data_IF_227623095788
#
_entry.id   IF_227623095788
#
_cell.length_a   1.000
_cell.length_b   1.000
_cell.length_c   1.000
_cell.angle_alpha   90.00
_cell.angle_beta   90.00
_cell.angle_gamma   90.00
#
_symmetry.space_group_name_H-M   'P 1'
#
loop_
_entity.id
_entity.type
_entity.pdbx_description
1 polymer ?
#
# COMPACT_ATOMS: atom_id res chain seq x y z
N UNK A 1 74.11 22.65 -6.27
CA UNK A 1 74.00 22.23 -7.60
C UNK A 1 72.88 22.18 -8.43
N UNK A 2 72.70 22.58 -9.75
CA UNK A 2 71.19 22.46 -10.43
C UNK A 2 70.29 22.18 -10.24
N UNK A 3 69.01 22.51 -10.13
CA UNK A 3 67.97 21.94 -10.13
C UNK A 3 67.55 21.76 -11.86
N UNK A 4 67.47 20.68 -12.05
CA UNK A 4 66.74 20.16 -13.59
C UNK A 4 65.88 20.17 -14.07
N UNK A 5 65.44 21.42 -15.01
CA UNK A 5 64.21 21.50 -15.26
C UNK A 5 63.56 20.35 -16.29
N UNK A 6 62.79 19.48 -16.35
CA UNK A 6 62.53 18.68 -16.93
C UNK A 6 61.56 19.39 -18.28
N UNK A 7 61.63 19.73 -19.20
CA UNK A 7 60.87 20.15 -20.62
C UNK A 7 59.83 19.63 -20.57
N UNK A 8 58.09 20.21 -20.59
CA UNK A 8 57.26 19.46 -20.99
C UNK A 8 57.19 19.36 -22.96
N UNK A 9 57.06 18.48 -23.30
CA UNK A 9 56.93 18.75 -24.76
C UNK A 9 55.59 19.07 -24.85
N UNK A 10 54.92 20.19 -25.91
CA UNK A 10 53.85 20.29 -26.09
C UNK A 10 53.38 18.70 -27.50
N UNK A 11 52.12 18.47 -27.50
CA UNK A 11 52.13 17.78 -28.79
C UNK A 11 51.45 18.67 -29.74
N UNK A 12 51.44 18.44 -30.97
CA UNK A 12 51.63 19.48 -31.98
C UNK A 12 49.95 19.59 -32.33
N UNK A 13 49.97 20.52 -33.03
CA UNK A 13 48.50 21.13 -33.03
C UNK A 13 48.32 20.49 -34.63
N UNK A 14 47.39 19.52 -34.62
CA UNK A 14 46.30 19.48 -36.24
C UNK A 14 45.45 20.34 -36.59
N UNK A 15 45.23 21.14 -37.94
CA UNK A 15 43.95 21.82 -38.28
C UNK A 15 43.00 20.75 -38.73
N UNK A 16 41.65 21.18 -38.91
CA UNK A 16 40.78 20.16 -39.01
C UNK A 16 40.78 20.06 -40.38
N UNK A 17 40.36 18.85 -40.71
CA UNK A 17 39.74 18.68 -42.51
C UNK A 17 40.65 18.02 -43.17
N UNK A 18 40.54 16.63 -42.66
CA UNK A 18 40.90 15.46 -43.92
C UNK A 18 39.84 13.59 -43.30
N UNK A 19 39.18 13.18 -43.66
CA UNK A 19 38.41 11.86 -43.57
C UNK A 19 40.00 11.21 -43.34
N UNK A 20 40.07 10.50 -42.53
CA UNK A 20 40.89 9.68 -41.87
C UNK A 20 40.72 8.27 -41.85
N UNK A 21 41.80 7.74 -43.57
CA UNK A 21 41.81 6.33 -44.23
C UNK A 21 42.31 5.49 -42.49
N UNK A 22 42.03 4.87 -42.16
CA UNK A 22 42.88 4.30 -41.06
C UNK A 22 44.37 3.57 -41.03
N UNK A 23 44.89 4.28 -40.45
CA UNK A 23 46.52 3.52 -40.32
C UNK A 23 46.65 2.23 -40.05
N UNK A 24 45.72 1.98 -38.66
CA UNK A 24 46.08 0.33 -38.56
C UNK A 24 45.20 -0.92 -38.81
N UNK A 25 45.49 -1.97 -39.27
CA UNK A 25 45.04 -3.31 -39.85
C UNK A 25 44.26 -3.82 -38.67
N UNK A 26 42.81 -3.80 -39.68
CA UNK A 26 41.65 -4.20 -39.06
C UNK A 26 41.70 -5.93 -38.82
N UNK A 27 41.91 -6.54 -37.29
CA UNK A 27 42.04 -7.81 -37.01
C UNK A 27 40.89 -8.06 -36.62
N UNK A 28 39.98 -7.35 -36.03
CA UNK A 28 38.35 -8.13 -35.55
C UNK A 28 36.98 -7.83 -36.27
N UNK A 29 37.09 -7.73 -37.44
CA UNK A 29 36.05 -7.23 -38.33
C UNK A 29 34.66 -7.36 -37.69
N UNK A 30 34.49 -8.64 -36.99
CA UNK A 30 33.28 -9.02 -36.28
C UNK A 30 32.66 -8.20 -35.36
N UNK A 31 33.67 -7.63 -34.99
CA UNK A 31 33.82 -6.64 -33.56
C UNK A 31 33.60 -4.96 -33.82
N UNK A 32 32.55 -4.49 -34.38
CA UNK A 32 32.56 -2.92 -34.25
C UNK A 32 31.81 -2.34 -33.07
N UNK A 33 32.76 -1.30 -32.78
CA UNK A 33 32.46 -0.68 -31.21
C UNK A 33 31.70 0.41 -31.56
N UNK A 34 31.14 0.87 -31.12
CA UNK A 34 30.36 2.51 -30.76
C UNK A 34 30.42 2.72 -28.99
N UNK A 35 31.30 3.81 -29.08
CA UNK A 35 31.06 4.26 -27.69
C UNK A 35 30.23 5.47 -27.04
N UNK A 36 29.43 5.21 -26.62
CA UNK A 36 28.67 6.52 -26.13
C UNK A 36 29.14 7.81 -25.34
N UNK A 37 29.30 8.67 -25.71
CA UNK A 37 30.04 10.06 -25.46
C UNK A 37 29.17 10.51 -23.82
N UNK A 38 28.25 9.77 -23.70
CA UNK A 38 27.01 10.57 -22.70
C UNK A 38 27.56 11.43 -21.22
N UNK A 39 28.22 10.96 -20.88
CA UNK A 39 29.02 10.74 -19.63
C UNK A 39 30.45 10.48 -19.73
N UNK A 40 30.98 9.93 -21.11
CA UNK A 40 32.34 9.79 -21.11
C UNK A 40 33.14 10.87 -21.18
N UNK A 41 32.26 12.12 -22.32
CA UNK A 41 32.73 13.08 -22.93
C UNK A 41 33.89 12.89 -24.24
N UNK A 42 33.68 13.69 -24.97
CA UNK A 42 34.46 13.60 -25.90
C UNK A 42 35.79 13.53 -26.10
N UNK A 43 36.65 14.24 -25.15
CA UNK A 43 37.93 14.10 -24.77
C UNK A 43 38.80 12.12 -24.92
N UNK A 44 37.61 12.11 -23.81
CA UNK A 44 38.17 10.17 -23.50
C UNK A 44 37.26 9.69 -24.59
N UNK A 45 36.36 9.76 -25.25
CA UNK A 45 36.14 9.09 -26.63
C UNK A 45 36.83 9.09 -27.60
N UNK A 46 37.55 10.36 -27.99
CA UNK A 46 38.29 10.19 -28.59
C UNK A 46 40.10 9.38 -28.48
N UNK A 47 40.30 9.37 -27.46
CA UNK A 47 41.23 8.89 -26.61
C UNK A 47 41.33 7.24 -26.73
N UNK A 48 40.12 6.60 -26.38
CA UNK A 48 39.79 5.22 -26.13
C UNK A 48 39.46 4.60 -27.51
N UNK A 49 38.65 5.44 -28.79
CA UNK A 49 38.65 4.98 -30.45
C UNK A 49 40.26 5.30 -30.82
N UNK A 50 41.03 5.71 -30.75
CA UNK A 50 42.40 5.62 -31.26
C UNK A 50 43.04 4.25 -30.70
N UNK A 51 42.51 4.16 -29.17
CA UNK A 51 43.58 2.63 -28.54
C UNK A 51 42.63 1.58 -29.28
N UNK A 52 41.00 1.58 -29.32
CA UNK A 52 40.52 0.26 -29.61
C UNK A 52 40.96 0.08 -31.15
N UNK A 53 41.63 1.25 -32.30
CA UNK A 53 41.95 1.39 -33.46
C UNK A 53 43.75 0.72 -33.30
N UNK A 54 44.36 0.94 -32.66
CA UNK A 54 45.77 0.75 -32.44
C UNK A 54 45.60 -0.93 -31.77
N UNK A 55 44.52 -1.15 -31.52
CA UNK A 55 44.48 -2.72 -30.85
C UNK A 55 43.93 -3.58 -31.93
N UNK A 56 43.35 -3.10 -33.18
CA UNK A 56 42.84 -3.82 -34.12
C UNK A 56 41.11 -3.72 -34.12
N UNK A 57 40.74 -3.28 -33.32
CA UNK A 57 39.44 -2.59 -33.07
C UNK A 57 38.37 -1.90 -34.28
N UNK A 58 37.48 -2.33 -35.19
CA UNK A 58 36.52 -1.46 -36.28
C UNK A 58 36.17 -0.48 -34.88
N UNK A 59 36.12 0.94 -34.94
CA UNK A 59 35.25 1.70 -33.84
C UNK A 59 34.50 2.88 -35.30
N UNK A 60 33.19 2.65 -34.91
CA UNK A 60 32.14 3.44 -35.63
C UNK A 60 31.25 4.08 -34.97
N UNK A 61 30.31 5.18 -35.55
CA UNK A 61 29.14 5.62 -34.65
C UNK A 61 28.65 5.10 -34.10
N UNK A 62 28.14 4.99 -32.54
CA UNK A 62 27.37 4.13 -31.69
C UNK A 62 25.95 3.52 -32.57
N UNK A 63 24.91 4.82 -33.63
CA UNK A 63 23.95 5.02 -34.26
C UNK A 63 23.65 4.10 -35.77
N UNK A 64 25.05 4.13 -36.03
CA UNK A 64 25.31 3.00 -37.08
C UNK A 64 24.84 1.37 -37.01
N UNK A 65 24.40 1.23 -38.34
CA UNK A 65 23.82 -0.14 -38.45
C UNK A 65 24.87 -1.52 -37.98
N UNK A 66 26.25 -1.13 -38.26
CA UNK A 66 27.29 -2.04 -38.29
C UNK A 66 27.70 -2.10 -36.91
N UNK A 67 27.29 -1.00 -35.88
CA UNK A 67 27.69 -1.33 -34.62
C UNK A 67 27.30 -2.70 -34.07
N UNK A 68 28.19 -3.86 -33.45
CA UNK A 68 27.71 -4.88 -32.99
C UNK A 68 27.98 -5.03 -31.04
N UNK A 69 28.63 -3.58 -30.88
CA UNK A 69 28.87 -3.61 -29.48
C UNK A 69 29.15 -2.35 -29.10
N UNK A 70 28.04 -1.61 -28.34
CA UNK A 70 28.16 -0.56 -27.69
C UNK A 70 28.62 -0.45 -26.02
N UNK A 71 29.37 0.32 -26.36
CA UNK A 71 30.23 -0.06 -24.39
C UNK A 71 29.57 1.63 -24.16
N UNK A 72 29.37 1.90 -22.71
CA UNK A 72 29.00 3.04 -22.43
C UNK A 72 29.79 2.98 -20.86
N UNK A 73 30.38 4.18 -20.52
CA UNK A 73 31.14 4.53 -18.96
C UNK A 73 29.92 4.65 -18.19
N UNK A 74 30.22 4.50 -16.77
CA UNK A 74 28.53 4.98 -15.53
C UNK A 74 27.51 5.63 -16.49
N UNK A 75 26.79 4.83 -16.99
CA UNK A 75 25.65 4.83 -17.47
C UNK A 75 24.58 3.57 -17.02
N UNK A 76 23.56 3.62 -17.39
CA UNK A 76 22.35 2.72 -16.68
C UNK A 76 22.17 1.87 -18.27
N UNK A 77 21.24 0.64 -18.56
CA UNK A 77 21.46 -0.01 -19.35
C UNK A 77 20.16 1.26 -20.47
N UNK A 78 19.35 1.57 -19.57
CA UNK A 78 18.07 2.10 -19.81
C UNK A 78 18.32 3.30 -20.68
N UNK A 79 19.58 4.36 -19.82
CA UNK A 79 20.22 5.54 -20.21
C UNK A 79 20.87 5.29 -21.78
N UNK A 80 21.16 4.11 -21.72
CA UNK A 80 22.06 3.61 -23.20
C UNK A 80 20.45 3.75 -24.40
N UNK A 81 20.01 2.89 -23.98
CA UNK A 81 19.02 2.22 -24.82
C UNK A 81 18.12 4.14 -25.25
N UNK A 82 18.05 4.55 -24.38
CA UNK A 82 17.23 5.96 -24.49
C UNK A 82 17.83 6.77 -25.56
N UNK A 83 19.65 6.83 -24.74
CA UNK A 83 20.68 7.90 -25.64
C UNK A 83 20.44 7.09 -27.49
N UNK A 84 19.97 6.17 -27.57
CA UNK A 84 20.06 5.63 -28.74
C UNK A 84 19.14 6.06 -29.48
N UNK A 85 17.70 5.85 -29.14
CA UNK A 85 16.80 6.42 -29.52
C UNK A 85 16.49 7.46 -29.93
N UNK A 86 17.25 9.05 -28.86
CA UNK A 86 17.06 10.29 -29.28
C UNK A 86 18.17 10.53 -30.40
N UNK A 87 19.62 9.32 -30.56
CA UNK A 87 20.45 9.84 -31.86
C UNK A 87 20.14 9.16 -32.85
N UNK A 88 18.62 8.62 -33.04
CA UNK A 88 18.59 7.95 -34.37
C UNK A 88 18.64 6.75 -34.26
N UNK A 89 18.84 5.66 -33.54
CA UNK A 89 18.88 4.34 -33.65
C UNK A 89 17.54 3.72 -32.75
N UNK A 90 16.66 3.24 -33.28
CA UNK A 90 15.16 2.85 -32.92
C UNK A 90 15.66 1.41 -32.16
N UNK A 91 14.78 0.71 -31.24
CA UNK A 91 15.30 -0.20 -30.80
C UNK A 91 14.95 -1.55 -31.75
N UNK A 92 15.65 -2.40 -31.72
CA UNK A 92 15.42 -3.63 -32.43
C UNK A 92 13.77 -4.17 -32.04
N UNK A 93 13.53 -5.09 -33.05
CA UNK A 93 12.03 -5.98 -32.67
C UNK A 93 12.74 -7.32 -32.00
N UNK A 94 12.09 -7.23 -30.63
CA UNK A 94 12.82 -8.58 -29.70
C UNK A 94 12.31 -9.89 -30.90
N UNK A 95 13.94 -10.46 -30.95
CA UNK A 95 13.52 -11.83 -31.33
C UNK A 95 14.27 -11.74 -32.79
N UNK A 96 14.49 -10.42 -33.07
CA UNK A 96 16.02 -11.26 -34.39
C UNK A 96 17.03 -10.52 -33.90
N UNK A 97 18.02 -11.84 -34.19
CA UNK A 97 19.49 -11.55 -33.83
C UNK A 97 20.41 -10.51 -33.80
N UNK A 98 20.10 -9.02 -34.01
CA UNK A 98 20.57 -7.92 -34.61
C UNK A 98 20.65 -6.72 -33.99
N UNK A 99 20.43 -6.81 -32.71
CA UNK A 99 20.85 -5.76 -31.38
C UNK A 99 22.19 -5.94 -31.40
N UNK A 100 22.89 -4.57 -30.82
CA UNK A 100 24.09 -4.59 -30.47
C UNK A 100 24.41 -5.13 -28.76
N UNK A 101 25.03 -5.73 -28.60
CA UNK A 101 25.54 -6.16 -27.48
C UNK A 101 25.48 -5.07 -26.67
N UNK A 102 25.19 -4.38 -25.34
CA UNK A 102 25.10 -3.18 -24.54
C UNK A 102 25.82 -3.37 -23.41
N UNK A 103 27.06 -2.84 -23.48
CA UNK A 103 27.94 -3.46 -22.37
C UNK A 103 28.44 -1.77 -21.74
N UNK A 104 29.22 -2.53 -20.28
CA UNK A 104 29.53 -1.56 -19.76
C UNK A 104 31.30 -1.47 -19.82
N UNK A 105 31.74 -0.39 -19.31
CA UNK A 105 33.19 0.01 -19.78
C UNK A 105 34.06 -1.22 -18.93
N UNK A 106 33.66 -1.95 -18.48
CA UNK A 106 34.73 -3.15 -17.66
C UNK A 106 35.06 -4.13 -18.50
N UNK A 107 34.03 -4.78 -19.93
CA UNK A 107 34.19 -5.53 -21.17
C UNK A 107 35.35 -4.78 -21.75
N UNK A 108 35.16 -3.37 -22.63
CA UNK A 108 36.54 -2.69 -22.93
C UNK A 108 37.88 -2.67 -22.26
N UNK A 109 37.63 -2.64 -20.86
CA UNK A 109 38.87 -2.70 -20.17
C UNK A 109 39.84 -4.21 -20.34
N UNK A 110 39.16 -5.05 -20.12
CA UNK A 110 39.64 -6.88 -20.59
C UNK A 110 39.85 -6.57 -21.58
N UNK A 111 38.93 -6.18 -22.65
CA UNK A 111 39.38 -6.22 -24.20
C UNK A 111 40.52 -5.80 -24.60
N UNK A 112 41.27 -4.38 -24.57
CA UNK A 112 41.89 -3.87 -24.47
C UNK A 112 43.16 -4.52 -23.71
N UNK A 113 43.16 -4.70 -22.54
CA UNK A 113 44.05 -5.85 -21.78
C UNK A 113 44.39 -6.54 -22.33
N UNK A 114 43.66 -7.03 -22.89
CA UNK A 114 44.16 -9.26 -23.61
C UNK A 114 44.31 -8.47 -25.12
N UNK A 115 44.32 -7.49 -25.53
CA UNK A 115 44.24 -7.45 -26.99
C UNK A 115 43.59 -8.11 -27.99
N UNK A 116 42.44 -7.95 -27.43
CA UNK A 116 41.65 -9.14 -28.36
C UNK A 116 39.51 -8.73 -27.54
N UNK A 117 38.96 -8.82 -28.46
CA UNK A 117 37.48 -9.34 -28.18
C UNK A 117 37.62 -10.41 -26.83
N UNK A 118 37.10 -10.09 -25.58
CA UNK A 118 36.62 -11.19 -24.62
C UNK A 118 35.43 -11.42 -25.04
N UNK A 119 34.98 -12.75 -24.20
CA UNK A 119 33.84 -13.40 -24.27
C UNK A 119 32.54 -12.19 -23.39
N UNK A 120 31.26 -12.05 -23.87
CA UNK A 120 30.78 -10.94 -23.28
C UNK A 120 30.30 -11.87 -22.12
N UNK A 121 30.73 -12.17 -20.59
CA UNK A 121 30.12 -12.69 -19.37
C UNK A 121 28.77 -11.58 -18.76
N UNK A 122 27.77 -12.21 -18.53
CA UNK A 122 26.72 -11.44 -17.40
C UNK A 122 27.10 -9.91 -16.80
N UNK A 123 28.34 -9.95 -15.96
CA UNK A 123 28.82 -9.00 -15.98
C UNK A 123 29.40 -7.99 -16.54
N UNK A 124 29.61 -8.11 -17.86
CA UNK A 124 29.96 -7.22 -18.67
C UNK A 124 28.65 -6.14 -19.30
N UNK A 125 27.35 -6.98 -19.23
CA UNK A 125 26.48 -6.48 -19.56
C UNK A 125 25.91 -5.06 -19.02
N UNK A 126 25.41 -4.34 -19.32
CA UNK A 126 23.88 -3.71 -19.31
C UNK A 126 22.61 -3.99 -18.75
N UNK A 127 22.19 -3.92 -17.64
CA UNK A 127 20.69 -4.68 -17.25
C UNK A 127 19.68 -3.24 -18.05
N UNK A 128 18.87 -3.90 -18.83
CA UNK A 128 17.86 -2.66 -19.60
C UNK A 128 16.78 -3.33 -18.95
N UNK A 129 15.70 -2.66 -18.28
CA UNK A 129 14.45 -3.38 -18.33
C UNK A 129 13.69 -4.01 -19.42
N UNK A 130 13.29 -4.84 -19.74
CA UNK A 130 12.72 -5.33 -20.25
C UNK A 130 11.02 -4.55 -20.88
N UNK A 131 10.69 -4.51 -21.96
CA UNK A 131 9.36 -3.78 -22.15
C UNK A 131 8.68 -4.91 -21.71
N UNK A 132 7.53 -3.67 -20.88
CA UNK A 132 6.62 -4.62 -19.94
C UNK A 132 5.54 -5.12 -21.13
N UNK A 133 4.79 -6.25 -21.25
CA UNK A 133 3.91 -7.18 -21.93
C UNK A 133 2.69 -5.87 -20.95
N UNK A 134 1.85 -5.60 -21.93
CA UNK A 134 0.79 -4.70 -21.58
C UNK A 134 -0.14 -5.18 -20.28
N UNK A 135 0.03 -4.72 -19.03
CA UNK A 135 -0.68 -5.93 -18.05
C UNK A 135 -2.20 -5.65 -18.78
N UNK A 136 -2.69 -7.43 -18.64
CA UNK A 136 -3.65 -8.32 -18.94
C UNK A 136 -4.79 -7.06 -18.28
N UNK A 137 -5.16 -6.53 -18.86
CA UNK A 137 -6.95 -5.62 -18.38
C UNK A 137 -7.38 -6.58 -17.83
N UNK A 138 -6.86 -6.18 -16.17
CA UNK A 138 -7.51 -6.99 -14.78
C UNK A 138 -8.65 -5.80 -14.63
N UNK A 139 -9.49 -6.57 -14.70
CA UNK A 139 -11.04 -5.76 -14.89
C UNK A 139 -10.91 -4.33 -13.94
N UNK A 140 -11.25 -3.41 -14.43
CA UNK A 140 -11.76 -2.15 -14.49
C UNK A 140 -12.60 -2.10 -13.06
N UNK A 141 -11.72 -1.75 -11.59
CA UNK A 141 -12.41 -2.14 -10.44
C UNK A 141 -12.97 -0.23 -9.96
N UNK A 142 -14.41 -0.12 -9.51
CA UNK A 142 -15.09 0.77 -9.09
C UNK A 142 -14.72 1.59 -8.39
N UNK A 143 -14.68 3.06 -8.34
CA UNK A 143 -14.35 3.70 -7.34
C UNK A 143 -15.17 3.65 -5.83
N UNK A 144 -16.22 3.22 -6.07
CA UNK A 144 -17.10 3.98 -4.90
C UNK A 144 -17.31 1.99 -4.83
N UNK A 145 -17.31 1.99 -3.50
CA UNK A 145 -17.41 0.81 -2.58
C UNK A 145 -18.77 -0.24 -2.90
N UNK A 146 -20.19 0.03 -3.12
CA UNK A 146 -20.95 0.07 -3.45
C UNK A 146 -21.43 -1.19 -4.88
N UNK A 147 -20.85 -0.25 -5.45
CA UNK A 147 -20.70 -0.70 -6.78
C UNK A 147 -19.43 -2.03 -7.02
N UNK A 148 -18.84 -2.43 -6.08
CA UNK A 148 -17.93 -3.56 -5.95
C UNK A 148 -18.02 -4.65 -4.94
N UNK A 149 -17.76 -6.02 -5.69
CA UNK A 149 -17.77 -7.24 -4.67
C UNK A 149 -16.87 -7.16 -3.78
N UNK A 150 -16.50 -7.15 -2.46
CA UNK A 150 -15.91 -7.23 -1.34
C UNK A 150 -16.07 -8.69 -0.51
N UNK A 151 -15.46 -9.70 -1.06
CA UNK A 151 -15.18 -10.64 -0.11
C UNK A 151 -14.80 -10.71 1.00
N UNK A 152 -15.11 -11.52 1.58
CA UNK A 152 -14.17 -11.80 3.45
C UNK A 152 -12.68 -12.32 3.08
N UNK A 153 -13.00 -12.87 2.41
CA UNK A 153 -11.33 -13.87 2.11
C UNK A 153 -11.20 -13.07 0.80
N UNK A 154 -10.10 -12.10 1.23
CA UNK A 154 -9.62 -11.51 -0.25
C UNK A 154 -8.11 -11.89 -0.13
N UNK A 155 -7.22 -11.56 -1.79
CA UNK A 155 -5.79 -11.50 -2.07
C UNK A 155 -4.64 -10.77 -1.65
N UNK A 156 -5.32 -9.74 -0.73
CA UNK A 156 -4.29 -8.61 -0.48
C UNK A 156 -3.87 -8.31 1.05
N UNK A 157 -4.42 -8.87 2.01
CA UNK A 157 -4.39 -9.30 3.28
C UNK A 157 -2.86 -8.16 4.04
N UNK A 158 -2.02 -8.68 3.87
CA UNK A 158 -0.62 -8.08 4.13
C UNK A 158 -0.43 -6.61 3.33
N UNK A 159 -1.07 -6.17 2.37
CA UNK A 159 -1.35 -5.45 1.75
C UNK A 159 -2.57 -3.91 2.53
N UNK A 160 -3.48 -4.58 2.52
CA UNK A 160 -4.60 -3.74 3.92
C UNK A 160 -4.73 -3.67 4.99
N UNK A 161 -3.52 -4.64 5.63
CA UNK A 161 -3.43 -4.38 6.75
C UNK A 161 -2.39 -3.68 7.28
N UNK A 162 -1.41 -3.15 6.33
CA UNK A 162 -0.57 -2.32 6.48
C UNK A 162 -1.35 -0.78 6.24
N UNK A 163 -2.00 -0.56 5.14
CA UNK A 163 -2.99 0.66 5.08
C UNK A 163 -3.58 0.51 6.25
N UNK A 164 -4.41 -0.24 6.58
CA UNK A 164 -5.25 -0.20 7.89
C UNK A 164 -4.64 0.42 9.09
N UNK A 165 -3.14 -0.59 9.16
CA UNK A 165 -2.45 0.45 10.62
C UNK A 165 -2.59 1.80 10.69
N UNK A 166 -2.19 2.27 9.10
CA UNK A 166 -2.17 3.97 8.72
C UNK A 166 -3.48 4.49 9.00
N UNK A 167 -4.40 3.98 8.48
CA UNK A 167 -5.71 4.39 8.35
C UNK A 167 -5.99 4.70 10.16
N UNK A 168 -5.69 3.52 10.83
CA UNK A 168 -5.69 3.85 12.33
C UNK A 168 -4.93 4.75 13.04
N UNK A 169 -3.43 4.69 12.78
CA UNK A 169 -2.65 6.01 13.28
C UNK A 169 -3.43 7.07 12.98
N UNK A 170 -3.50 7.57 11.66
CA UNK A 170 -4.39 8.61 11.13
C UNK A 170 -5.52 9.12 11.64
N UNK A 171 -6.51 7.99 11.90
CA UNK A 171 -7.57 8.67 12.39
C UNK A 171 -7.43 8.83 14.35
N UNK A 172 -5.90 8.15 14.82
CA UNK A 172 -5.34 8.95 16.34
C UNK A 172 -4.81 9.79 16.15
N UNK A 173 -4.40 10.55 15.18
CA UNK A 173 -4.08 11.75 14.99
C UNK A 173 -5.16 12.87 14.46
N UNK A 174 -6.29 12.46 14.66
CA UNK A 174 -7.82 13.46 14.32
C UNK A 174 -7.37 13.62 12.79
N UNK A 175 -6.38 13.03 12.01
CA UNK A 175 -6.85 13.11 10.79
C UNK A 175 -7.62 12.44 9.77
N UNK A 176 -8.59 12.54 9.64
CA UNK A 176 -9.79 12.13 9.17
C UNK A 176 -9.15 11.63 7.61
N UNK A 177 -9.00 13.12 6.93
CA UNK A 177 -8.93 12.63 5.59
C UNK A 177 -7.83 11.70 5.12
N UNK A 178 -6.90 11.97 5.83
CA UNK A 178 -5.94 10.65 5.93
C UNK A 178 -6.26 9.45 6.13
N UNK A 179 -7.12 9.24 7.33
CA UNK A 179 -7.83 8.04 7.85
C UNK A 179 -8.79 7.27 6.50
N UNK A 180 -9.52 8.52 5.90
CA UNK A 180 -10.42 7.47 4.78
C UNK A 180 -9.83 7.63 3.49
N UNK A 181 -8.40 8.03 3.59
CA UNK A 181 -7.99 7.66 2.44
C UNK A 181 -6.66 6.49 2.51
N UNK A 182 -6.60 6.36 3.66
CA UNK A 182 -6.03 4.52 3.60
C UNK A 182 -7.08 3.78 3.37
N UNK A 183 -8.07 4.10 4.12
CA UNK A 183 -9.18 2.60 4.56
C UNK A 183 -9.70 2.23 2.46
N UNK A 184 -9.79 3.63 1.81
CA UNK A 184 -10.64 3.34 0.46
C UNK A 184 -9.35 2.72 0.19
N UNK A 185 -8.31 3.06 -0.10
CA UNK A 185 -6.97 2.22 -0.63
C UNK A 185 -6.80 0.55 -0.35
N UNK A 186 -7.27 0.94 1.31
CA UNK A 186 -7.04 -0.92 1.53
C UNK A 186 -8.22 -1.62 1.09
N UNK A 187 -10.11 -0.88 0.94
CA UNK A 187 -11.02 -1.16 0.61
C UNK A 187 -11.25 -1.57 -0.84
N UNK A 188 -10.06 -0.88 -1.76
CA UNK A 188 -10.37 -1.43 -3.08
C UNK A 188 -9.18 -2.45 -3.29
N UNK A 189 -7.97 -2.72 -2.62
CA UNK A 189 -7.08 -3.73 -2.55
C UNK A 189 -8.09 -5.19 -2.15
N UNK A 190 -9.18 -5.06 -1.21
CA UNK A 190 -9.82 -6.16 -0.59
C UNK A 190 -10.69 -7.02 -1.62
N UNK A 191 -11.37 -5.81 -2.64
CA UNK A 191 -12.35 -6.16 -4.04
C UNK A 191 -11.45 -6.40 -5.11
N UNK A 192 -10.09 -6.35 -4.83
CA UNK A 192 -8.88 -7.28 -6.31
C UNK A 192 -9.33 -8.72 -6.36
N UNK A 193 -9.57 -9.17 -7.10
CA UNK A 193 -9.94 -11.07 -7.60
C UNK A 193 -8.96 -11.98 -7.76
N UNK A 194 -7.22 -10.92 -7.36
CA UNK A 194 -6.13 -11.10 -7.12
C UNK A 194 -5.42 -10.46 -6.90
N UNK A 195 -3.96 -11.49 -6.40
CA UNK A 195 -2.63 -11.01 -5.94
C UNK A 195 -2.14 -9.89 -6.05
N UNK A 196 -1.68 -8.64 -5.91
CA UNK A 196 -0.58 -7.51 -5.99
C UNK A 196 0.31 -8.05 -6.13
N UNK A 197 0.56 -7.89 -6.84
CA UNK A 197 2.75 -8.94 -7.15
C UNK A 197 3.45 -7.42 -7.75
N UNK A 198 3.47 -6.52 -8.39
CA UNK A 198 3.95 -5.35 -8.36
C UNK A 198 3.11 -3.81 -8.72
N UNK A 199 3.85 -3.45 -8.40
CA UNK A 199 3.21 -1.57 -8.01
C UNK A 199 2.46 -1.32 -9.48
N UNK A 200 3.24 -1.35 -10.44
CA UNK A 200 2.54 -1.06 -11.62
C UNK A 200 0.97 -1.56 -12.22
N UNK A 201 0.74 -2.58 -11.65
CA UNK A 201 -0.55 -3.12 -11.79
C UNK A 201 -1.74 -2.22 -11.13
N UNK A 202 -1.24 -1.40 -10.24
CA UNK A 202 -2.14 -0.23 -9.84
C UNK A 202 -2.38 0.82 -10.21
N UNK A 203 -1.47 1.26 -11.30
CA UNK A 203 -1.56 2.41 -12.56
C UNK A 203 -3.32 2.86 -12.27
N UNK A 204 -4.67 1.82 -13.08
CA UNK A 204 -5.74 2.18 -12.90
C UNK A 204 -6.66 2.18 -11.93
N UNK A 205 -6.21 1.29 -10.69
CA UNK A 205 -7.01 1.58 -9.80
C UNK A 205 -7.26 2.43 -8.66
N UNK A 206 -8.11 3.10 -8.83
CA UNK A 206 -8.94 4.25 -8.08
C UNK A 206 -8.80 4.25 -6.61
N UNK A 207 -8.24 5.27 -6.02
CA UNK A 207 -7.93 5.57 -4.66
C UNK A 207 -6.78 5.44 -3.81
N UNK A 208 -6.04 4.86 -4.95
CA UNK A 208 -4.29 4.67 -4.57
C UNK A 208 -3.71 5.82 -4.71
N UNK A 209 -3.31 6.84 -3.90
CA UNK A 209 -2.47 7.98 -3.70
C UNK A 209 -1.07 7.35 -3.92
N UNK A 210 -0.55 8.98 -4.11
CA UNK A 210 1.06 8.30 -4.22
C UNK A 210 1.73 8.05 -2.33
N UNK A 211 1.16 8.73 -1.48
CA UNK A 211 1.48 7.72 -0.19
C UNK A 211 1.18 6.49 0.17
N UNK A 212 -0.34 5.94 -0.18
CA UNK A 212 -0.70 4.16 -0.42
C UNK A 212 0.49 3.80 -1.19
N UNK A 213 0.57 4.21 -2.69
CA UNK A 213 1.14 3.80 -3.78
C UNK A 213 3.03 3.61 -2.97
N UNK A 214 3.44 4.34 -2.36
CA UNK A 214 4.71 4.06 -1.60
C UNK A 214 4.43 2.82 -0.98
N UNK A 215 3.91 2.74 0.30
CA UNK A 215 3.67 1.71 1.10
C UNK A 215 3.64 0.23 0.63
N UNK A 216 2.29 0.67 -0.63
CA UNK A 216 2.47 -0.99 -1.08
C UNK A 216 3.74 -1.36 -1.77
N UNK A 217 4.60 -0.46 -2.54
CA UNK A 217 6.03 -0.60 -3.06
C UNK A 217 6.98 -1.45 -2.10
N UNK A 218 7.01 -0.35 -1.42
CA UNK A 218 7.80 -0.84 -0.29
C UNK A 218 7.57 -2.72 0.25
N UNK A 219 6.20 -2.65 0.67
CA UNK A 219 5.60 -3.87 1.44
C UNK A 219 5.77 -4.87 0.16
N UNK A 220 5.73 -4.68 -0.94
CA UNK A 220 6.22 -5.92 -2.23
C UNK A 220 7.74 -6.29 -2.66
N UNK A 221 8.39 -5.02 -2.32
CA UNK A 221 9.71 -4.94 -2.91
C UNK A 221 10.32 -5.60 -1.04
N UNK A 222 10.40 -5.09 -0.44
CA UNK A 222 10.97 -5.52 0.96
C UNK A 222 9.92 -6.45 1.62
N UNK A 223 9.05 -6.62 1.47
CA UNK A 223 8.09 -7.31 2.80
C UNK A 223 7.48 -6.64 4.08
N UNK A 224 8.23 -5.81 4.00
CA UNK A 224 7.73 -5.06 5.07
C UNK A 224 7.98 -3.30 4.68
N UNK A 225 7.27 -2.36 5.63
CA UNK A 225 7.24 -1.03 5.42
C UNK A 225 7.73 -0.16 6.37
N UNK A 226 9.17 0.17 6.40
CA UNK A 226 9.39 0.94 7.69
C UNK A 226 8.57 2.05 8.28
N UNK A 227 7.90 2.97 7.46
CA UNK A 227 7.06 3.65 8.10
C UNK A 227 5.46 3.13 8.82
N UNK A 228 5.16 1.85 8.53
CA UNK A 228 4.10 0.95 9.56
C UNK A 228 4.74 0.38 10.18
N UNK A 229 6.15 -0.17 10.69
CA UNK A 229 6.76 -0.98 11.46
C UNK A 229 6.54 0.21 12.48
N UNK A 230 7.39 1.41 12.54
CA UNK A 230 7.27 2.71 13.07
C UNK A 230 6.24 2.54 13.89
N UNK A 231 5.03 2.63 12.86
CA UNK A 231 3.67 2.95 13.21
C UNK A 231 3.25 1.82 14.69
N UNK A 232 3.89 0.72 14.39
CA UNK A 232 3.42 -0.11 15.29
C UNK A 232 3.96 -0.24 16.45
N UNK A 233 5.27 0.37 16.19
CA UNK A 233 6.12 -0.01 17.40
C UNK A 233 6.24 1.54 18.00
N UNK A 234 5.28 2.02 17.62
CA UNK A 234 4.99 3.50 18.55
C UNK A 234 4.42 3.50 19.85
N UNK A 235 4.89 3.91 20.71
CA UNK A 235 4.54 3.99 21.90
C UNK A 235 3.13 4.55 22.04
N UNK A 236 2.61 5.76 21.60
CA UNK A 236 1.18 6.33 21.04
C UNK A 236 0.60 5.67 21.10
N UNK A 237 0.98 5.28 19.15
CA UNK A 237 0.14 4.16 18.45
C UNK A 237 -0.25 2.85 19.38
N UNK A 238 0.60 2.17 20.20
CA UNK A 238 0.17 0.98 21.33
C UNK A 238 -0.74 1.17 22.28
N UNK A 239 -0.82 2.95 23.17
CA UNK A 239 -1.31 3.24 23.97
C UNK A 239 -2.26 3.40 23.36
N UNK A 240 -2.64 4.56 22.31
CA UNK A 240 -4.10 4.88 22.03
C UNK A 240 -4.67 3.61 21.27
N UNK A 241 -4.41 2.50 20.72
CA UNK A 241 -5.28 1.53 20.64
C UNK A 241 -5.52 0.44 21.88
N UNK A 242 -4.71 0.52 22.63
CA UNK A 242 -5.26 0.19 23.97
C UNK A 242 -6.27 0.82 24.72
N UNK A 243 -6.48 1.45 24.88
CA UNK A 243 -7.04 2.43 25.58
C UNK A 243 -8.68 2.70 24.76
N UNK A 244 -8.60 3.17 23.18
CA UNK A 244 -9.90 2.93 22.20
C UNK A 244 -10.12 1.00 22.15
N UNK A 245 -9.66 0.50 23.29
CA UNK A 245 -10.04 -0.99 22.94
C UNK A 245 -10.97 -1.28 24.37
N UNK A 246 -11.16 -0.10 25.13
CA UNK A 246 -11.87 -0.09 26.55
C UNK A 246 -13.62 0.02 26.02
N UNK A 247 -14.52 -0.37 25.80
CA UNK A 247 -15.67 0.05 25.76
C UNK A 247 -16.22 1.35 26.28
N UNK A 248 -16.97 2.54 25.74
CA UNK A 248 -16.69 4.10 26.20
C UNK A 248 -16.07 4.52 25.79
N UNK A 249 -14.96 4.29 25.57
CA UNK A 249 -13.45 5.03 25.32
C UNK A 249 -12.99 5.50 23.84
N UNK A 250 -13.21 6.41 23.45
CA UNK A 250 -13.32 7.20 21.97
C UNK A 250 -11.71 7.69 22.24
N UNK A 251 -11.24 8.43 20.65
CA UNK A 251 -10.34 8.54 20.68
C UNK A 251 -9.62 10.23 21.03
N UNK A 252 -10.77 10.95 21.52
CA UNK A 252 -10.54 12.22 22.18
C UNK A 252 -10.18 11.68 23.42
N UNK A 253 -11.02 10.72 24.53
CA UNK A 253 -10.45 10.45 25.44
C UNK A 253 -9.21 9.88 25.41
N UNK A 254 -9.10 8.88 24.76
CA UNK A 254 -7.28 8.20 24.91
C UNK A 254 -6.47 9.20 24.81
N UNK A 255 -6.61 9.73 23.90
CA UNK A 255 -5.67 10.90 23.16
C UNK A 255 -5.59 12.19 24.42
N UNK A 256 -6.70 12.74 25.16
CA UNK A 256 -6.11 12.92 26.67
C UNK A 256 -5.73 12.19 27.67
N UNK A 257 -6.08 10.98 27.67
CA UNK A 257 -5.11 10.13 28.70
C UNK A 257 -3.69 10.16 28.29
N UNK A 258 -3.38 9.76 27.12
CA UNK A 258 -1.99 9.93 26.55
C UNK A 258 -1.42 10.97 26.70
N UNK A 259 -1.86 12.06 27.40
CA UNK A 259 -1.31 13.64 27.05
C UNK A 259 -0.95 13.88 28.91
N UNK A 260 -2.00 13.03 29.64
CA UNK A 260 -1.73 13.36 30.89
C UNK A 260 -0.75 12.10 31.76
N UNK A 261 -0.28 11.64 30.78
CA UNK A 261 1.42 10.72 31.02
C UNK A 261 0.54 9.06 30.99
N UNK A 262 -0.83 8.92 30.86
CA UNK A 262 -1.11 7.52 31.32
C UNK A 262 -1.05 6.26 30.00
N UNK A 263 -0.29 5.12 30.29
CA UNK A 263 0.25 4.51 29.24
C UNK A 263 -0.80 2.85 28.68
N UNK A 264 -0.87 2.37 30.43
CA UNK A 264 -1.03 1.05 30.73
C UNK A 264 -2.92 1.16 31.41
N UNK A 265 -3.82 0.19 31.28
CA UNK A 265 -5.02 0.03 31.93
C UNK A 265 -4.80 0.43 33.51
N UNK A 266 -3.74 -0.06 34.44
CA UNK A 266 -3.18 -0.08 35.80
C UNK A 266 -3.18 1.73 35.81
N UNK A 267 -2.39 2.39 35.66
CA UNK A 267 -2.14 3.80 35.48
C UNK A 267 -3.77 4.34 36.13
N UNK A 268 -4.73 3.98 34.88
CA UNK A 268 -6.23 4.50 35.44
C UNK A 268 -6.73 4.41 36.26
N UNK A 269 -6.26 3.32 37.37
CA UNK A 269 -6.47 3.40 38.56
C UNK A 269 -5.86 3.85 39.75
N UNK A 270 -4.68 4.05 39.25
CA UNK A 270 -3.86 4.80 40.30
C UNK A 270 -3.64 6.09 40.29
N UNK A 271 -3.97 6.65 38.85
CA UNK A 271 -4.38 8.15 38.98
C UNK A 271 -5.79 8.70 39.59
N UNK A 272 -6.66 7.42 39.80
CA UNK A 272 -7.66 7.38 39.76
C UNK A 272 -8.98 8.15 38.76
N UNK A 273 -8.19 7.66 37.44
CA UNK A 273 -9.19 8.35 36.60
C UNK A 273 -11.38 8.40 36.70
N UNK A 274 -11.42 9.83 36.75
CA UNK A 274 -12.96 9.49 36.50
C UNK A 274 -13.76 9.10 35.72
N UNK A 275 -13.89 7.76 35.63
CA UNK A 275 -15.11 6.87 34.65
C UNK A 275 -16.47 6.90 34.77
N UNK A 276 -17.31 7.18 33.40
CA UNK A 276 -18.95 6.85 33.46
C UNK A 276 -18.99 5.54 33.65
N UNK A 277 -20.22 5.40 33.95
CA UNK A 277 -21.11 4.12 34.12
C UNK A 277 -20.47 3.16 33.12
N UNK A 278 -20.73 3.35 31.37
CA UNK A 278 -19.77 2.85 30.39
C UNK A 278 -18.65 2.21 30.23
N UNK A 279 -17.79 2.94 30.88
CA UNK A 279 -16.56 2.63 30.91
C UNK A 279 -16.23 2.20 32.26
N UNK A 280 -16.71 2.37 33.38
CA UNK A 280 -16.92 1.66 34.10
C UNK A 280 -16.64 0.09 33.78
N UNK A 281 -18.02 -0.20 33.41
CA UNK A 281 -18.05 -1.66 32.67
C UNK A 281 -17.46 -1.99 31.35
N UNK A 282 -17.13 -1.31 30.95
CA UNK A 282 -15.82 -1.82 29.59
C UNK A 282 -14.59 -1.95 29.79
N UNK A 283 -14.58 -1.44 31.32
CA UNK A 283 -12.90 -1.39 31.94
C UNK A 283 -13.29 -2.99 33.29
N UNK A 284 -14.36 -2.78 33.61
CA UNK A 284 -14.42 -4.05 34.34
C UNK A 284 -14.41 -5.65 33.09
N UNK A 285 -14.93 -5.27 32.49
CA UNK A 285 -15.26 -6.39 31.18
C UNK A 285 -13.64 -6.71 30.30
N UNK A 286 -12.92 -6.22 30.58
CA UNK A 286 -12.25 -5.22 29.03
C UNK A 286 -11.36 -6.54 28.72
N UNK A 287 -11.04 -7.85 29.14
CA UNK A 287 -10.81 -8.92 28.84
C UNK A 287 -11.90 -9.67 27.71
N UNK A 288 -13.50 -10.12 28.29
CA UNK A 288 -14.49 -10.55 27.74
C UNK A 288 -14.71 -10.15 26.17
N UNK A 289 -14.55 -8.72 26.85
CA UNK A 289 -15.27 -7.77 25.54
C UNK A 289 -14.26 -7.77 24.02
N UNK A 290 -12.72 -8.03 24.74
CA UNK A 290 -11.78 -8.21 23.55
C UNK A 290 -11.35 -9.53 23.28
N UNK A 291 -12.12 -10.22 23.82
CA UNK A 291 -12.37 -11.86 23.25
C UNK A 291 -13.45 -11.83 22.33
N UNK A 292 -13.17 -12.12 20.57
CA UNK A 292 -13.67 -12.25 19.61
C UNK A 292 -15.12 -13.32 20.18
N UNK A 293 -16.44 -12.60 19.62
CA UNK A 293 -17.23 -13.70 19.51
C UNK A 293 -17.72 -14.32 18.39
N UNK A 294 -17.78 -15.74 18.80
CA UNK A 294 -17.83 -16.60 17.62
C UNK A 294 -19.38 -16.66 17.52
N UNK A 295 -19.77 -17.06 16.10
CA UNK A 295 -21.28 -16.82 15.52
C UNK A 295 -22.06 -17.83 16.31
N UNK A 296 -21.52 -19.17 16.94
CA UNK A 296 -22.79 -19.89 17.76
C UNK A 296 -23.17 -18.97 19.16
N UNK A 297 -22.39 -17.90 19.70
CA UNK A 297 -22.68 -17.41 20.59
C UNK A 297 -23.54 -15.90 20.53
N UNK A 298 -23.45 -15.58 19.34
CA UNK A 298 -23.94 -14.80 18.29
C UNK A 298 -25.58 -14.97 18.32
N UNK A 299 -25.93 -16.53 17.75
CA UNK A 299 -26.97 -17.10 17.57
C UNK A 299 -27.53 -17.58 18.70
N UNK A 300 -27.06 -17.68 20.18
CA UNK A 300 -27.68 -17.64 21.18
C UNK A 300 -27.88 -16.93 21.84
N UNK A 301 -27.00 -15.80 21.99
CA UNK A 301 -27.82 -14.38 22.15
C UNK A 301 -29.23 -13.99 21.69
N UNK A 302 -28.75 -13.92 19.64
CA UNK A 302 -30.35 -13.88 19.10
C UNK A 302 -31.82 -14.49 19.30
N UNK A 303 -31.37 -15.77 19.83
CA UNK A 303 -32.26 -16.67 20.26
C UNK A 303 -32.54 -16.24 21.55
N UNK A 304 -32.12 -15.93 22.61
CA UNK A 304 -32.34 -15.27 24.28
C UNK A 304 -33.41 -14.21 23.89
N UNK A 305 -32.84 -13.41 23.10
CA UNK A 305 -33.35 -12.38 22.56
C UNK A 305 -35.22 -12.04 21.82
N UNK A 306 -35.35 -13.03 20.93
CA UNK A 306 -36.02 -13.63 19.99
C UNK A 306 -37.10 -14.26 20.85
N UNK A 307 -37.11 -14.89 21.79
CA UNK A 307 -38.06 -15.75 22.80
C UNK A 307 -38.31 -14.59 24.28
N UNK A 308 -37.81 -13.54 24.31
CA UNK A 308 -38.10 -12.14 25.44
C UNK A 308 -39.41 -11.42 24.42
N UNK A 309 -38.95 -11.20 23.12
CA UNK A 309 -39.91 -10.49 22.11
C UNK A 309 -41.00 -11.20 21.74
N UNK A 310 -40.73 -12.39 21.22
CA UNK A 310 -41.71 -13.23 20.97
C UNK A 310 -43.13 -12.87 22.41
N UNK A 311 -42.77 -13.44 23.25
CA UNK A 311 -43.45 -13.14 24.80
C UNK A 311 -44.38 -11.77 24.86
N UNK A 312 -43.83 -10.81 24.44
CA UNK A 312 -44.04 -9.35 24.56
C UNK A 312 -45.08 -8.73 23.55
N UNK A 313 -44.62 -8.80 22.32
CA UNK A 313 -45.54 -8.90 20.71
C UNK A 313 -44.83 -9.75 19.80
N UNK A 314 -46.17 -11.10 20.01
CA UNK A 314 -46.04 -12.08 19.19
C UNK A 314 -45.95 -11.62 17.29
N UNK A 315 -45.46 -12.18 16.36
CA UNK A 315 -45.03 -11.69 15.55
C UNK A 315 -43.91 -10.70 15.13
N UNK A 316 -43.19 -10.26 16.10
CA UNK A 316 -41.89 -9.45 15.57
C UNK A 316 -40.92 -10.42 15.29
N UNK A 317 -40.29 -9.63 14.66
CA UNK A 317 -39.12 -10.24 14.01
C UNK A 317 -37.63 -9.82 14.58
N UNK A 318 -36.45 -10.63 14.65
CA UNK A 318 -35.60 -10.65 15.38
C UNK A 318 -34.26 -11.28 14.50
N UNK A 319 -33.61 -9.92 13.91
CA UNK A 319 -32.57 -10.44 12.37
C UNK A 319 -31.24 -9.81 13.33
N UNK A 320 -30.36 -11.60 13.03
CA UNK A 320 -28.67 -10.96 13.04
C UNK A 320 -28.56 -9.96 11.98
N UNK A 321 -27.58 -9.13 12.29
CA UNK A 321 -26.98 -7.94 11.46
C UNK A 321 -25.47 -7.80 11.28
N UNK A 322 -25.33 -7.15 11.33
CA UNK A 322 -23.97 -6.41 11.71
C UNK A 322 -22.66 -7.39 10.55
N UNK A 323 -21.41 -7.67 11.31
CA UNK A 323 -20.72 -8.79 10.94
C UNK A 323 -20.71 -9.98 10.56
N UNK A 324 -21.77 -10.42 11.40
CA UNK A 324 -22.25 -11.94 11.17
C UNK A 324 -23.18 -12.28 10.13
N UNK A 325 -23.96 -10.88 9.83
CA UNK A 325 -24.91 -11.62 8.54
C UNK A 325 -23.57 -10.96 7.14
N UNK A 326 -22.88 -10.29 7.31
CA UNK A 326 -21.77 -9.96 6.11
C UNK A 326 -21.18 -11.61 6.19
N UNK A 327 -21.26 -12.39 6.85
CA UNK A 327 -20.51 -14.05 6.96
C UNK A 327 -19.34 -14.31 7.72
N UNK A 328 -19.05 -13.08 8.77
CA UNK A 328 -17.93 -13.24 9.89
C UNK A 328 -18.27 -14.55 10.66
N UNK A 329 -16.74 -15.40 10.88
CA UNK A 329 -17.55 -16.60 11.89
C UNK A 329 -17.45 -15.99 13.00
N UNK A 330 -16.66 -14.66 13.32
CA UNK A 330 -15.74 -14.45 14.35
C UNK A 330 -16.33 -12.86 14.15
N UNK A 331 -16.70 -11.92 15.66
CA UNK A 331 -17.15 -10.33 15.95
C UNK A 331 -16.50 -9.79 16.99
N UNK A 332 -16.74 -9.10 16.65
CA UNK A 332 -16.82 -7.95 18.23
C UNK A 332 -18.08 -7.75 19.17
N UNK A 333 -18.72 -8.16 18.43
CA UNK A 333 -20.10 -7.42 19.09
C UNK A 333 -21.48 -8.51 18.41
N UNK A 334 -22.78 -8.16 18.74
CA UNK A 334 -23.55 -9.49 18.40
C UNK A 334 -25.03 -7.94 18.05
N UNK A 335 -25.23 -7.81 16.57
CA UNK A 335 -26.17 -6.67 16.16
C UNK A 335 -27.08 -7.40 16.11
N UNK A 336 -28.55 -6.49 16.58
CA UNK A 336 -29.77 -7.00 16.41
C UNK A 336 -30.67 -6.18 15.52
N UNK A 337 -31.26 -6.47 14.48
CA UNK A 337 -32.56 -5.59 14.10
C UNK A 337 -33.88 -6.23 14.59
N UNK A 338 -34.73 -5.33 15.27
CA UNK A 338 -35.89 -5.76 15.60
C UNK A 338 -37.11 -5.11 14.97
N UNK A 339 -37.90 -5.93 14.08
CA UNK A 339 -39.47 -5.21 13.43
C UNK A 339 -40.70 -6.08 13.61
N UNK A 340 -41.76 -5.55 13.31
CA UNK A 340 -43.08 -5.68 12.98
C UNK A 340 -43.55 -5.52 12.13
N UNK A 341 -44.33 -6.50 11.63
CA UNK A 341 -45.29 -5.95 10.40
C UNK A 341 -46.44 -4.99 10.18
N UNK A 342 -46.81 -4.69 11.53
CA UNK A 342 -47.70 -3.56 11.95
C UNK A 342 -47.04 -2.41 12.29
N UNK A 343 -47.47 -1.17 11.88
CA UNK A 343 -46.68 -0.19 12.49
C UNK A 343 -46.91 0.33 13.39
N UNK A 344 -46.04 0.95 14.02
CA UNK A 344 -46.35 1.56 15.38
C UNK A 344 -45.81 0.23 16.79
N UNK A 345 -46.46 -0.68 16.13
CA UNK A 345 -46.40 -2.14 17.15
C UNK A 345 -45.06 -2.01 18.14
N UNK A 346 -43.73 -1.78 17.42
CA UNK A 346 -42.60 -1.92 18.31
C UNK A 346 -42.36 -0.67 19.24
N UNK A 347 -43.27 0.74 19.33
CA UNK A 347 -42.86 1.39 20.14
C UNK A 347 -43.11 1.04 21.77
N UNK A 348 -41.54 1.09 22.19
CA UNK A 348 -41.54 0.84 23.33
C UNK A 348 -41.55 -0.51 24.06
N UNK A 349 -41.17 -1.32 23.08
CA UNK A 349 -40.84 -2.62 22.85
C UNK A 349 -39.38 -3.01 23.82
N UNK A 350 -38.59 -1.62 23.55
CA UNK A 350 -37.11 -1.85 23.93
C UNK A 350 -36.82 -2.32 25.61
N UNK A 351 -37.64 -1.19 26.27
CA UNK A 351 -37.04 -1.04 27.40
C UNK A 351 -37.66 -1.99 28.31
N UNK A 352 -39.08 -3.04 27.61
CA UNK A 352 -39.75 -4.37 28.36
C UNK A 352 -38.63 -5.16 27.77
N UNK A 353 -37.88 -5.77 27.03
CA UNK A 353 -37.20 -5.90 26.73
C UNK A 353 -35.88 -6.44 27.78
N UNK A 354 -35.70 -5.27 27.62
CA UNK A 354 -34.21 -5.22 28.27
C UNK A 354 -34.87 -5.12 30.11
N UNK A 355 -35.86 -4.64 30.33
CA UNK A 355 -36.48 -5.05 31.94
C UNK A 355 -36.33 -6.75 32.47
N UNK A 356 -36.68 -7.04 31.29
CA UNK A 356 -37.05 -8.82 31.16
C UNK A 356 -35.48 -9.24 30.99
N UNK A 357 -34.48 -9.20 30.36
CA UNK A 357 -33.46 -9.45 30.58
C UNK A 357 -32.45 -9.37 31.09
N UNK A 358 -32.68 -8.59 31.99
CA UNK A 358 -31.88 -7.47 33.51
C UNK A 358 -32.51 -8.56 34.33
N UNK A 359 -34.02 -8.74 34.77
CA UNK A 359 -34.16 -9.39 35.75
C UNK A 359 -33.78 -10.66 35.72
N UNK A 360 -33.43 -11.58 34.78
CA UNK A 360 -33.19 -12.62 34.14
C UNK A 360 -31.75 -13.11 34.45
N UNK A 361 -30.74 -11.39 34.70
CA UNK A 361 -29.71 -11.90 34.96
C UNK A 361 -28.80 -11.81 33.73
N UNK A 362 -29.40 -11.42 32.40
CA UNK A 362 -28.15 -11.85 31.31
C UNK A 362 -27.75 -10.85 30.75
N UNK A 363 -28.36 -9.38 31.71
CA UNK A 363 -27.58 -8.28 31.00
C UNK A 363 -26.71 -7.85 32.32
N UNK A 364 -25.24 -7.26 32.00
CA UNK A 364 -24.15 -6.95 32.83
C UNK A 364 -24.10 -5.38 33.22
N UNK A 365 -24.44 -4.70 31.92
CA UNK A 365 -24.87 -3.60 31.32
C UNK A 365 -25.47 -3.02 30.01
N UNK A 366 -26.71 -2.06 30.23
CA UNK A 366 -27.49 -1.85 28.92
C UNK A 366 -27.70 0.05 29.23
N UNK A 367 -27.37 0.69 28.21
CA UNK A 367 -27.78 1.95 28.14
C UNK A 367 -28.62 1.85 26.55
N UNK A 368 -30.27 2.94 27.41
CA UNK A 368 -31.07 3.12 26.42
C UNK A 368 -31.01 3.73 25.51
N UNK A 369 -31.39 4.52 24.54
CA UNK A 369 -31.42 5.73 23.67
C UNK A 369 -32.63 5.60 23.03
N UNK A 370 -33.72 6.35 23.28
CA UNK A 370 -35.13 6.75 23.09
C UNK A 370 -34.68 7.00 21.48
N UNK A 371 -35.92 6.91 20.35
CA UNK A 371 -36.05 6.93 19.38
C UNK A 371 -36.04 8.49 18.90
N UNK A 372 -35.29 9.36 18.16
CA UNK A 372 -35.43 11.06 18.03
C UNK A 372 -36.73 11.23 16.62
N UNK A 373 -37.12 9.72 15.99
CA UNK A 373 -37.45 10.55 15.09
C UNK A 373 -38.78 10.54 15.61
N UNK A 374 -39.91 11.78 15.25
CA UNK A 374 -41.46 12.59 15.41
C UNK A 374 -42.15 11.85 14.69
N UNK A 375 -41.93 11.60 13.75
CA UNK A 375 -42.76 10.57 12.65
C UNK A 375 -41.83 9.99 11.51
N UNK A 376 -42.45 9.17 10.67
CA UNK A 376 -41.75 8.42 9.65
C UNK A 376 -42.11 9.60 8.47
N UNK A 377 -42.90 10.57 8.25
CA UNK A 377 -43.05 11.55 7.31
C UNK A 377 -42.19 13.21 6.86
N UNK A 378 -41.07 13.02 8.33
CA UNK A 378 -40.69 13.82 8.26
C UNK A 378 -39.17 13.98 7.24
N UNK A 379 -39.69 14.26 6.09
CA UNK A 379 -38.64 14.66 5.22
C UNK A 379 -37.61 15.17 5.44
N UNK A 380 -37.78 16.24 6.12
CA UNK A 380 -36.56 16.99 6.50
C UNK A 380 -35.24 16.71 7.39
N UNK A 381 -35.40 15.34 7.90
CA UNK A 381 -34.23 14.64 8.41
C UNK A 381 -33.43 13.90 7.95
N UNK A 382 -33.99 13.64 6.47
CA UNK A 382 -33.45 12.48 5.40
C UNK A 382 -32.54 13.24 4.71
N UNK A 383 -32.65 14.87 4.45
CA UNK A 383 -31.59 15.51 3.64
C UNK A 383 -30.29 15.87 4.29
N UNK A 384 -30.04 15.91 5.86
CA UNK A 384 -29.20 16.50 6.81
C UNK A 384 -27.72 15.11 6.76
N UNK A 385 -27.44 15.83 5.99
CA UNK A 385 -25.96 14.77 6.07
C UNK A 385 -24.97 14.55 7.28
N UNK A 386 -25.27 14.57 8.60
CA UNK A 386 -24.32 15.10 9.73
C UNK A 386 -24.25 13.49 10.12
N UNK A 387 -25.50 13.01 9.90
CA UNK A 387 -25.14 11.46 11.27
C UNK A 387 -26.08 10.45 10.59
N UNK A 388 -25.51 9.16 10.69
CA UNK A 388 -26.03 7.85 9.92
C UNK A 388 -27.86 7.79 10.63
N UNK A 389 -28.34 8.10 9.48
CA UNK A 389 -29.88 8.29 9.55
C UNK A 389 -30.64 6.84 10.73
N UNK A 390 -30.06 5.77 11.01
CA UNK A 390 -29.86 4.30 11.39
C UNK A 390 -30.05 5.19 13.32
N UNK A 391 -28.97 6.01 13.46
CA UNK A 391 -28.38 6.76 14.65
C UNK A 391 -30.34 6.90 15.48
N UNK A 392 -31.15 7.43 14.88
CA UNK A 392 -32.57 7.75 15.71
C UNK A 392 -33.10 7.05 15.75
N UNK A 393 -33.13 5.86 15.25
CA UNK A 393 -34.18 4.58 15.92
C UNK A 393 -34.15 4.33 17.10
N UNK A 394 -34.50 3.80 17.84
CA UNK A 394 -34.63 3.13 19.40
C UNK A 394 -33.53 2.20 19.46
N UNK A 395 -32.62 2.35 20.54
CA UNK A 395 -31.65 1.77 20.14
C UNK A 395 -31.31 1.05 21.40
N UNK A 396 -30.51 0.07 21.79
CA UNK A 396 -29.87 -0.16 23.35
C UNK A 396 -28.45 -1.12 22.96
N UNK A 397 -27.31 -0.64 23.50
CA UNK A 397 -26.02 -0.99 23.74
C UNK A 397 -25.95 -1.26 25.25
N UNK A 398 -25.12 -2.86 24.91
CA UNK A 398 -25.13 -3.47 26.53
C UNK A 398 -24.61 -4.77 26.29
N UNK A 399 -24.00 -5.46 27.44
CA UNK A 399 -22.81 -5.97 27.99
C UNK A 399 -24.23 -7.78 28.04
N UNK A 400 -24.00 -8.58 27.37
CA UNK A 400 -24.24 -9.64 28.00
C UNK A 400 -23.48 -10.98 28.74
N UNK A 401 -23.74 -11.51 29.83
CA UNK A 401 -23.24 -12.68 30.49
C UNK A 401 -23.05 -13.68 29.91
#
# INVERSE_FOLDING_TARGET
MAQLLVKKRRPPRIEPGQSANSVYPVLFPEVVLGLVEKRMGTSRKTFLTSLARSRGFCVDDPCSEKVTHVVSEGNSGDEVVEWLKKNGRPPGKAGVGDEPALLDFSWFTESMGASRPVEIEPRHRLKVATPIEPPEEKGQVAPYICQRRTPLLHHNSTLTEALETMAEEAKFNGSEGRSLAFSRAASVLKALPWRVDRIQQLHTVPCIGEHSRRIIQEMLEDGISAEVEKVRQSERYRTMKLFTKIFGIGVKIASQWYQEGLRTLADLSLHQVKLNKEQQAGLLHYEDLNTPVELWEAEAISQVVRQVIEQILPGATVTLTGGFRRGKPRGHDVDLLITHPSEGEKMGLLPKVINILDRQGFLLYHSFHRSSLLSLEDEELWVSGGSSHMDHFERCLSIFH
#
